data_IF_000603032071
#
_entry.id   IF_000603032071
#
_cell.length_a   1.000
_cell.length_b   1.000
_cell.length_c   1.000
_cell.angle_alpha   90.00
_cell.angle_beta   90.00
_cell.angle_gamma   90.00
#
_symmetry.space_group_name_H-M   'P 1'
#
loop_
_entity.id
_entity.type
_entity.pdbx_description
1 polymer ?
#
# COMPACT_ATOMS: atom_id res chain seq x y z
N UNK A 1 0.65 18.00 -18.66
CA UNK A 1 0.00 16.25 -18.17
C UNK A 1 0.89 15.11 -18.54
N UNK A 2 0.96 14.41 -17.37
CA UNK A 2 2.28 13.43 -17.26
C UNK A 2 1.05 12.24 -17.37
N UNK A 3 1.57 11.36 -18.35
CA UNK A 3 1.38 10.14 -19.20
C UNK A 3 1.70 9.33 -18.45
N UNK A 4 1.21 8.11 -18.50
CA UNK A 4 0.98 6.85 -17.71
C UNK A 4 2.50 6.11 -18.87
N UNK A 5 3.46 5.20 -17.76
CA UNK A 5 4.25 4.34 -18.08
C UNK A 5 3.63 3.07 -17.42
N UNK A 6 3.23 1.72 -18.04
CA UNK A 6 2.80 0.64 -18.02
C UNK A 6 4.23 -0.21 -18.16
N UNK A 7 4.47 -0.90 -16.83
CA UNK A 7 5.95 -2.04 -17.25
C UNK A 7 4.75 -3.37 -17.44
N UNK A 8 5.66 -4.22 -18.39
CA UNK A 8 6.92 -4.14 -18.62
C UNK A 8 7.07 -3.55 -20.43
N UNK A 9 7.32 -2.40 -19.92
CA UNK A 9 7.68 -1.48 -21.49
C UNK A 9 8.56 -1.48 -21.12
N UNK A 10 9.68 -1.15 -22.63
CA UNK A 10 11.00 -0.82 -23.16
C UNK A 10 10.64 0.56 -23.17
N UNK A 11 11.57 1.73 -22.96
CA UNK A 11 11.49 2.77 -23.54
C UNK A 11 13.23 3.24 -24.44
N UNK A 12 13.07 4.18 -25.05
CA UNK A 12 14.01 4.57 -25.29
C UNK A 12 14.87 5.93 -24.87
N UNK A 13 16.03 6.08 -24.33
CA UNK A 13 16.53 6.97 -23.46
C UNK A 13 16.53 7.99 -24.44
N UNK A 14 16.44 9.22 -24.27
CA UNK A 14 16.82 10.61 -25.12
C UNK A 14 17.86 11.33 -24.51
N UNK A 15 17.90 11.36 -22.92
CA UNK A 15 18.56 12.38 -22.46
C UNK A 15 18.69 11.66 -21.14
N UNK A 16 20.32 12.17 -20.20
CA UNK A 16 20.72 11.42 -19.12
C UNK A 16 21.04 12.84 -18.31
N UNK A 17 20.48 12.93 -16.95
CA UNK A 17 21.25 14.19 -16.25
C UNK A 17 21.61 13.53 -14.40
N UNK A 18 22.48 13.26 -14.51
CA UNK A 18 23.05 12.98 -13.17
C UNK A 18 21.73 11.94 -12.89
N UNK A 19 20.80 11.36 -12.00
CA UNK A 19 20.08 10.18 -11.32
C UNK A 19 18.77 9.93 -12.40
N UNK A 20 18.67 11.22 -13.62
CA UNK A 20 17.31 11.46 -13.89
C UNK A 20 17.97 11.19 -15.69
N UNK A 21 16.82 10.03 -16.41
CA UNK A 21 16.58 9.65 -17.63
C UNK A 21 15.58 10.41 -18.08
N UNK A 22 15.43 11.09 -19.60
CA UNK A 22 14.20 11.47 -20.08
C UNK A 22 14.02 10.65 -21.48
N UNK A 23 12.64 10.52 -21.12
CA UNK A 23 12.36 9.80 -22.32
C UNK A 23 10.84 9.44 -22.75
N UNK A 24 11.05 9.17 -24.38
CA UNK A 24 9.53 9.23 -25.06
C UNK A 24 8.71 8.58 -24.46
N UNK A 25 7.19 9.39 -24.31
CA UNK A 25 5.72 8.67 -24.15
C UNK A 25 4.88 9.22 -24.86
N UNK A 26 4.72 7.98 -25.64
CA UNK A 26 3.64 8.22 -26.99
C UNK A 26 3.72 9.47 -27.37
N UNK A 27 2.99 10.50 -26.96
CA UNK A 27 3.21 11.92 -27.95
C UNK A 27 4.04 13.16 -26.91
N UNK A 28 4.49 12.46 -25.78
CA UNK A 28 5.17 13.28 -24.80
C UNK A 28 6.29 12.96 -24.62
N UNK A 29 7.52 13.93 -24.24
CA UNK A 29 8.48 13.88 -23.04
C UNK A 29 8.63 13.96 -21.15
N UNK A 30 9.23 12.98 -21.02
CA UNK A 30 9.05 12.91 -19.32
C UNK A 30 10.71 12.69 -18.91
N UNK A 31 11.07 12.80 -17.46
CA UNK A 31 11.70 12.83 -16.60
C UNK A 31 11.50 11.57 -15.87
N UNK A 32 12.22 10.52 -15.51
CA UNK A 32 11.78 9.65 -14.70
C UNK A 32 13.54 9.62 -13.96
N UNK A 33 13.52 9.31 -12.57
CA UNK A 33 14.49 8.76 -11.48
C UNK A 33 14.73 7.23 -12.09
N UNK A 34 16.62 7.20 -11.85
CA UNK A 34 16.96 5.76 -11.99
C UNK A 34 16.45 4.95 -11.18
N UNK A 35 15.54 5.23 -10.16
CA UNK A 35 15.38 4.34 -9.12
C UNK A 35 13.77 3.38 -9.58
N UNK A 36 13.41 4.10 -10.68
CA UNK A 36 12.06 3.62 -11.37
C UNK A 36 12.16 2.78 -12.42
N UNK A 37 13.28 2.12 -12.97
CA UNK A 37 13.50 2.02 -14.04
C UNK A 37 14.83 0.63 -14.17
N UNK A 38 14.97 -0.30 -15.12
CA UNK A 38 16.15 -1.23 -15.27
C UNK A 38 16.66 -0.59 -16.73
N UNK A 39 18.19 -0.64 -16.62
CA UNK A 39 18.28 -0.25 -18.11
C UNK A 39 18.67 -1.52 -18.82
N UNK A 40 18.73 -1.60 -20.26
CA UNK A 40 18.72 -2.97 -20.77
C UNK A 40 19.57 -2.58 -21.75
N UNK A 41 20.90 -3.08 -21.59
CA UNK A 41 21.83 -2.66 -22.57
C UNK A 41 21.90 -4.09 -23.57
N UNK A 42 22.10 -3.20 -24.92
CA UNK A 42 21.32 -4.07 -25.84
C UNK A 42 22.83 -4.73 -26.23
N UNK A 43 22.98 -5.92 -26.23
CA UNK A 43 24.12 -7.05 -26.74
C UNK A 43 23.70 -7.87 -27.53
N UNK A 44 23.49 -7.06 -29.58
CA UNK A 44 23.53 -7.64 -30.16
C UNK A 44 24.59 -7.03 -31.18
N UNK A 45 25.54 -7.73 -31.24
CA UNK A 45 26.61 -7.84 -31.81
C UNK A 45 27.27 -9.23 -31.83
N UNK A 46 27.35 -9.91 -32.81
CA UNK A 46 28.03 -11.76 -32.75
C UNK A 46 27.46 -12.69 -32.63
N UNK A 47 27.19 -13.54 -32.87
CA UNK A 47 27.70 -14.07 -33.92
C UNK A 47 26.58 -15.26 -34.52
N UNK A 48 26.51 -15.79 -36.45
CA UNK A 48 26.22 -16.60 -36.86
C UNK A 48 26.69 -18.19 -36.14
N UNK A 49 25.46 -19.25 -36.11
CA UNK A 49 25.39 -19.96 -37.46
C UNK A 49 24.91 -20.77 -37.36
N UNK A 50 24.14 -21.63 -38.31
CA UNK A 50 23.77 -23.17 -38.81
C UNK A 50 22.81 -24.15 -37.71
N UNK A 51 21.42 -24.60 -38.43
CA UNK A 51 21.16 -25.76 -39.14
C UNK A 51 21.10 -26.95 -37.97
N UNK A 52 19.95 -27.77 -37.97
CA UNK A 52 18.61 -28.37 -38.35
C UNK A 52 18.43 -29.86 -38.28
N UNK A 53 17.06 -29.74 -38.14
CA UNK A 53 16.35 -30.76 -38.88
C UNK A 53 15.05 -31.09 -38.10
N UNK A 54 13.82 -31.75 -39.04
CA UNK A 54 12.49 -31.51 -39.19
C UNK A 54 12.03 -32.93 -38.79
N UNK A 55 10.97 -33.28 -37.91
CA UNK A 55 10.17 -34.38 -37.78
C UNK A 55 8.80 -34.80 -37.42
N UNK A 56 7.99 -35.23 -37.51
CA UNK A 56 6.63 -34.67 -38.01
C UNK A 56 5.31 -35.40 -37.03
N UNK A 57 4.40 -35.00 -36.50
CA UNK A 57 3.26 -35.13 -36.83
C UNK A 57 3.13 -36.49 -35.50
N UNK A 58 2.29 -36.27 -34.95
CA UNK A 58 0.71 -37.00 -34.37
C UNK A 58 0.05 -36.92 -33.08
N UNK A 59 -1.29 -36.53 -33.31
CA UNK A 59 -2.24 -36.95 -32.84
C UNK A 59 -2.71 -38.23 -31.84
N UNK A 60 -3.23 -38.12 -30.74
CA UNK A 60 -4.67 -39.07 -31.32
C UNK A 60 -5.56 -38.18 -30.08
N UNK A 61 -6.63 -38.56 -30.23
CA UNK A 61 -8.11 -39.22 -29.73
C UNK A 61 -8.59 -39.28 -28.50
N UNK A 62 -9.30 -37.70 -28.70
CA UNK A 62 -10.59 -38.03 -27.70
C UNK A 62 -10.71 -39.48 -27.24
N UNK A 63 -11.35 -39.43 -25.73
CA UNK A 63 -12.31 -40.47 -25.23
C UNK A 63 -12.97 -39.46 -24.24
N UNK A 64 -14.33 -39.89 -24.57
CA UNK A 64 -15.58 -39.37 -23.63
C UNK A 64 -15.43 -40.13 -22.78
N UNK A 65 -15.66 -39.41 -21.22
CA UNK A 65 -16.29 -39.84 -19.97
C UNK A 65 -17.30 -39.18 -20.05
N UNK A 66 -18.45 -39.78 -19.70
CA UNK A 66 -19.79 -39.78 -19.07
C UNK A 66 -19.89 -38.96 -17.65
N UNK A 67 -20.80 -38.21 -17.65
CA UNK A 67 -21.48 -37.39 -16.37
C UNK A 67 -21.59 -38.13 -15.33
N UNK A 68 -20.66 -37.52 -14.75
CA UNK A 68 -21.04 -37.15 -12.98
C UNK A 68 -21.58 -36.20 -13.07
N UNK A 69 -22.74 -36.03 -12.32
CA UNK A 69 -23.68 -35.33 -11.84
C UNK A 69 -23.10 -34.54 -10.18
N UNK A 70 -21.67 -33.65 -10.07
CA UNK A 70 -21.54 -33.31 -9.40
C UNK A 70 -22.74 -32.17 -9.02
N UNK A 71 -23.44 -32.34 -7.93
CA UNK A 71 -23.85 -31.40 -7.71
C UNK A 71 -23.12 -30.03 -7.05
N UNK A 72 -22.51 -29.16 -8.10
CA UNK A 72 -22.30 -27.44 -7.32
C UNK A 72 -22.99 -26.90 -6.80
N UNK A 73 -23.04 -27.09 -5.55
CA UNK A 73 -23.56 -25.86 -4.39
C UNK A 73 -22.80 -24.56 -5.08
N UNK A 74 -23.86 -23.77 -5.65
CA UNK A 74 -23.54 -22.75 -6.29
C UNK A 74 -23.05 -22.27 -4.65
N UNK A 75 -21.25 -22.41 -4.37
CA UNK A 75 -21.04 -21.11 -3.51
C UNK A 75 -20.72 -19.91 -3.97
N UNK A 76 -22.09 -19.06 -4.05
CA UNK A 76 -21.95 -17.58 -3.53
C UNK A 76 -20.76 -17.22 -3.12
N UNK A 77 -19.71 -17.07 -3.45
CA UNK A 77 -18.50 -16.26 -2.67
C UNK A 77 -18.76 -14.96 -2.37
N UNK A 78 -19.14 -14.46 -1.37
CA UNK A 78 -19.52 -13.07 -0.89
C UNK A 78 -18.19 -12.45 -1.51
N UNK A 79 -17.93 -11.83 -1.90
CA UNK A 79 -17.10 -10.92 -2.82
C UNK A 79 -16.30 -10.24 -1.40
N UNK A 80 -15.34 -10.63 -0.88
CA UNK A 80 -14.89 -9.21 -0.24
C UNK A 80 -14.60 -8.61 -0.37
N UNK A 81 -15.64 -7.23 0.22
CA UNK A 81 -15.85 -6.19 0.16
C UNK A 81 -15.01 -5.20 -0.67
N UNK A 82 -13.47 -5.49 -0.73
CA UNK A 82 -12.20 -5.28 -1.12
C UNK A 82 -11.37 -5.57 -1.83
N UNK A 83 -12.00 -6.54 -2.73
CA UNK A 83 -11.52 -7.20 -3.78
C UNK A 83 -11.14 -6.19 -4.95
N UNK A 84 -10.14 -6.42 -5.67
CA UNK A 84 -9.59 -5.51 -6.75
C UNK A 84 -9.45 -4.05 -6.20
N UNK A 85 -9.43 -3.28 -5.09
CA UNK A 85 -9.74 -1.95 -4.91
C UNK A 85 -8.12 -1.57 -4.50
N UNK A 86 -7.57 -1.08 -4.99
CA UNK A 86 -6.34 0.00 -4.94
C UNK A 86 -6.21 0.76 -3.55
N UNK A 87 -5.33 -0.36 -2.70
CA UNK A 87 -5.39 0.53 -1.11
C UNK A 87 -3.70 1.18 -1.15
N UNK A 88 -3.45 2.37 -1.34
CA UNK A 88 -2.33 2.81 -0.58
C UNK A 88 -1.95 3.23 0.75
N UNK A 89 -0.89 2.29 1.18
CA UNK A 89 -0.54 2.42 2.46
C UNK A 89 0.36 3.12 2.92
N UNK A 90 1.00 4.13 3.70
CA UNK A 90 2.00 5.22 3.45
C UNK A 90 2.36 5.43 5.05
N UNK A 91 3.50 4.47 5.46
CA UNK A 91 4.17 4.28 6.44
C UNK A 91 4.95 5.77 6.75
N UNK A 92 4.40 6.64 7.79
CA UNK A 92 4.94 7.71 8.10
C UNK A 92 6.47 7.63 8.81
N UNK A 93 6.83 8.86 8.19
CA UNK A 93 8.38 9.08 8.28
C UNK A 93 9.25 8.19 7.46
N UNK A 94 9.94 8.14 7.87
CA UNK A 94 11.86 7.45 7.54
C UNK A 94 13.18 7.54 7.45
N UNK A 95 13.95 6.61 7.18
CA UNK A 95 15.77 7.19 7.08
C UNK A 95 15.83 8.30 7.91
N UNK A 96 16.28 9.28 7.13
CA UNK A 96 16.42 10.89 8.24
C UNK A 96 15.14 11.47 8.84
N UNK A 97 14.16 10.96 8.61
CA UNK A 97 12.95 11.65 9.67
C UNK A 97 12.37 10.58 10.50
N UNK A 98 13.29 10.13 11.44
CA UNK A 98 12.73 8.80 12.84
C UNK A 98 11.63 9.06 12.91
N UNK A 99 10.30 10.20 13.09
CA UNK A 99 9.49 10.31 14.04
C UNK A 99 9.85 10.62 15.74
N UNK A 100 8.58 10.18 16.02
CA UNK A 100 8.49 9.59 17.06
C UNK A 100 9.39 9.10 18.13
N UNK A 101 9.67 9.55 18.94
CA UNK A 101 10.66 8.35 19.96
C UNK A 101 9.66 7.92 20.86
N UNK A 102 9.80 6.45 20.53
CA UNK A 102 8.95 5.94 21.91
C UNK A 102 9.79 5.70 23.58
N UNK A 103 8.75 4.83 24.21
CA UNK A 103 9.59 5.28 25.91
C UNK A 103 10.80 3.93 25.82
N UNK A 104 10.51 2.86 24.52
CA UNK A 104 12.16 2.19 24.29
C UNK A 104 12.83 2.63 24.01
N UNK A 105 13.26 3.48 23.12
CA UNK A 105 13.95 4.80 22.54
C UNK A 105 14.25 4.20 21.05
N UNK A 106 12.73 3.28 20.67
CA UNK A 106 12.38 3.04 19.18
C UNK A 106 11.83 4.07 18.21
N UNK A 107 12.35 4.18 17.41
CA UNK A 107 11.84 5.19 15.99
C UNK A 107 10.31 4.73 15.59
N UNK A 108 9.71 5.81 15.14
CA UNK A 108 8.13 5.39 15.15
C UNK A 108 8.05 5.05 13.45
N UNK A 109 9.57 5.80 12.89
CA UNK A 109 9.35 5.01 11.24
C UNK A 109 9.62 3.89 11.13
N UNK A 110 9.91 2.95 12.26
CA UNK A 110 10.61 1.46 12.32
C UNK A 110 8.73 1.26 12.63
N UNK A 111 8.05 1.19 13.72
CA UNK A 111 7.00 0.83 14.19
C UNK A 111 5.64 1.11 12.91
N UNK A 112 5.86 2.01 12.04
CA UNK A 112 5.26 2.10 11.16
C UNK A 112 4.66 1.71 9.62
N UNK A 113 6.58 1.27 9.50
CA UNK A 113 6.62 0.36 8.21
C UNK A 113 6.37 -1.51 8.76
N UNK A 114 6.83 -1.56 10.32
CA UNK A 114 6.32 -3.00 10.49
C UNK A 114 4.61 -3.02 10.18
N UNK A 115 4.28 -2.22 10.89
CA UNK A 115 2.30 -1.81 10.67
C UNK A 115 2.23 -2.24 9.34
N UNK A 116 2.48 -1.03 8.53
CA UNK A 116 2.02 -1.22 7.27
C UNK A 116 2.68 -2.51 6.13
N UNK A 117 3.38 -3.07 6.98
CA UNK A 117 3.88 -4.70 6.10
C UNK A 117 2.50 -5.54 6.40
N UNK A 118 2.39 -5.96 7.74
CA UNK A 118 1.47 -6.38 8.67
C UNK A 118 0.26 -6.33 7.50
N UNK A 119 0.04 -5.03 7.61
CA UNK A 119 -1.71 -4.70 7.22
C UNK A 119 -1.93 -5.17 5.39
N UNK A 120 -0.23 -4.34 4.95
CA UNK A 120 -0.12 -4.81 3.32
C UNK A 120 -0.77 -6.29 3.44
N UNK A 121 -0.36 -8.00 3.85
CA UNK A 121 -0.35 -8.85 3.70
C UNK A 121 -1.81 -9.32 4.28
N UNK A 122 -2.55 -8.97 5.17
CA UNK A 122 -3.85 -8.99 5.42
C UNK A 122 -4.84 -8.10 4.60
N UNK A 123 -4.75 -6.93 3.87
CA UNK A 123 -5.43 -6.60 3.37
C UNK A 123 -5.37 -7.36 1.58
N UNK A 124 -4.32 -7.72 1.37
CA UNK A 124 -4.19 -8.65 0.52
C UNK A 124 -4.72 -10.07 0.19
N UNK A 125 -4.96 -10.47 1.47
CA UNK A 125 -5.88 -12.03 2.07
C UNK A 125 -6.83 -11.54 1.37
N UNK A 126 -7.34 -10.23 1.49
CA UNK A 126 -8.69 -10.56 1.65
C UNK A 126 -9.07 -9.87 0.00
N UNK A 127 -7.93 -9.85 -0.68
CA UNK A 127 -8.12 -9.45 -2.57
C UNK A 127 -8.00 -7.82 -2.63
N UNK A 128 -7.72 -7.21 -1.59
CA UNK A 128 -7.13 -5.65 -2.46
C UNK A 128 -5.97 -5.27 -2.59
N UNK A 129 -5.37 -5.01 -4.08
CA UNK A 129 -4.07 -4.63 -4.59
C UNK A 129 -4.15 -3.57 -3.40
N UNK A 130 -2.50 -3.39 -2.90
CA UNK A 130 -1.97 -2.97 -1.44
C UNK A 130 -0.69 -2.08 -2.37
N UNK A 131 -0.35 -1.33 -2.43
CA UNK A 131 1.23 -0.50 -2.55
C UNK A 131 1.53 0.12 -1.26
N UNK A 132 2.63 0.36 -1.07
CA UNK A 132 3.35 0.83 -0.04
C UNK A 132 4.21 2.36 -0.82
N UNK A 133 4.12 3.41 -0.08
CA UNK A 133 5.21 4.59 -0.15
C UNK A 133 6.56 4.34 0.35
N UNK A 134 6.35 3.22 1.03
CA UNK A 134 8.10 2.85 1.21
C UNK A 134 7.53 1.83 1.85
N UNK A 135 9.04 0.86 1.39
CA UNK A 135 9.29 -1.26 2.04
C UNK A 135 10.31 -1.30 2.58
N UNK A 136 10.91 -0.05 2.83
CA UNK A 136 11.95 0.09 3.73
C UNK A 136 12.44 1.38 4.81
N UNK A 137 13.35 1.55 5.56
CA UNK A 137 13.88 2.33 5.80
C UNK A 137 14.36 3.50 5.05
N UNK A 138 13.38 4.54 4.61
CA UNK A 138 14.33 5.51 4.37
C UNK A 138 13.29 6.83 4.11
N UNK A 139 14.15 8.32 3.90
CA UNK A 139 13.00 9.30 3.97
C UNK A 139 12.41 9.16 2.49
N UNK A 140 11.31 9.58 2.98
CA UNK A 140 9.93 10.26 1.33
C UNK A 140 8.97 11.36 1.84
N UNK A 141 9.08 12.46 1.33
CA UNK A 141 9.29 13.58 1.10
C UNK A 141 7.30 13.51 1.24
N UNK A 142 6.43 14.44 1.91
CA UNK A 142 5.11 14.32 1.70
C UNK A 142 4.64 14.33 0.56
N UNK A 143 4.99 15.26 -0.20
CA UNK A 143 4.30 15.38 -1.73
C UNK A 143 4.45 14.24 -2.29
N UNK A 144 5.90 13.51 -2.04
CA UNK A 144 5.87 12.13 -3.28
C UNK A 144 5.17 11.16 -2.33
N UNK A 145 4.43 10.93 -1.42
CA UNK A 145 3.49 10.09 -0.64
C UNK A 145 1.98 10.42 -1.71
N UNK A 146 1.59 11.43 -1.37
CA UNK A 146 0.01 12.13 -2.36
C UNK A 146 0.30 11.50 -3.42
N UNK A 147 1.70 12.16 -4.36
CA UNK A 147 1.79 11.72 -5.98
C UNK A 147 1.54 10.57 -6.03
N UNK A 148 2.34 9.61 -5.29
CA UNK A 148 2.15 7.99 -5.01
C UNK A 148 0.53 7.52 -5.56
N UNK A 149 0.06 7.86 -4.37
CA UNK A 149 -1.61 7.76 -4.27
C UNK A 149 -2.54 8.35 -5.87
N UNK A 150 -1.97 8.80 -6.11
CA UNK A 150 -2.46 9.39 -7.21
C UNK A 150 -2.09 8.88 -8.03
N UNK A 151 -0.94 8.70 -8.47
CA UNK A 151 -0.54 7.90 -9.74
C UNK A 151 -1.12 6.72 -10.08
N UNK A 152 -0.93 6.11 -8.40
CA UNK A 152 -1.63 4.54 -8.08
C UNK A 152 -3.26 4.47 -8.22
N UNK A 153 -3.94 5.92 -8.41
CA UNK A 153 -5.48 6.36 -8.71
C UNK A 153 -5.94 5.31 -7.59
N UNK A 154 -5.49 4.93 -6.19
CA UNK A 154 -5.97 4.59 -4.68
C UNK A 154 -7.37 4.96 -4.86
N UNK A 155 -8.06 3.82 -4.85
CA UNK A 155 -9.60 3.96 -3.85
C UNK A 155 -9.28 4.38 -2.90
N UNK A 156 -8.36 3.95 -1.87
CA UNK A 156 -8.10 4.61 -0.34
C UNK A 156 -6.55 4.83 0.04
N UNK A 157 -6.24 6.18 0.77
CA UNK A 157 -5.04 6.44 1.13
C UNK A 157 -4.98 6.14 2.43
N UNK A 158 -3.91 5.47 3.04
CA UNK A 158 -4.14 5.19 4.52
C UNK A 158 -2.69 5.63 4.84
N UNK A 159 -2.67 7.03 5.87
CA UNK A 159 -1.35 7.07 6.13
C UNK A 159 -0.81 6.28 7.63
N UNK A 160 -0.15 5.79 7.95
CA UNK A 160 -0.13 5.07 9.24
C UNK A 160 1.32 5.78 10.09
N UNK A 161 0.57 6.12 11.47
CA UNK A 161 1.45 7.25 11.94
C UNK A 161 1.30 6.56 14.02
N UNK A 162 1.74 6.80 14.88
CA UNK A 162 1.55 6.62 16.02
C UNK A 162 2.02 8.17 16.93
N UNK A 163 0.92 8.06 17.77
CA UNK A 163 0.93 9.54 18.56
C UNK A 163 2.19 9.13 19.61
N UNK A 164 2.72 10.75 20.13
CA UNK A 164 3.37 10.70 21.41
C UNK A 164 4.01 11.77 22.19
N UNK A 165 3.58 12.09 23.57
CA UNK A 165 3.32 13.07 24.70
C UNK A 165 4.17 12.17 25.23
N UNK A 166 5.53 12.36 25.74
CA UNK A 166 6.46 12.12 26.87
C UNK A 166 6.37 12.49 27.94
N UNK A 167 5.48 14.02 28.39
CA UNK A 167 5.06 14.39 29.42
C UNK A 167 3.92 14.06 29.92
N UNK A 168 2.99 12.98 29.22
CA UNK A 168 2.06 12.49 29.47
C UNK A 168 2.04 10.74 28.82
N UNK A 169 2.97 10.00 29.76
CA UNK A 169 3.14 8.64 29.41
C UNK A 169 1.98 7.85 29.53
N UNK A 170 1.15 8.45 30.05
CA UNK A 170 -0.56 7.94 30.78
C UNK A 170 -1.31 7.80 29.30
N UNK A 171 -0.80 8.85 28.15
CA UNK A 171 -1.79 9.17 27.17
C UNK A 171 -2.08 7.71 26.50
N UNK A 172 -2.91 7.26 25.72
CA UNK A 172 -2.96 6.02 25.10
C UNK A 172 -4.58 6.39 24.31
N UNK A 173 -5.07 5.31 23.49
CA UNK A 173 -5.93 4.91 22.80
C UNK A 173 -5.22 5.80 20.71
N UNK A 174 -6.13 4.89 20.31
CA UNK A 174 -6.23 5.65 18.44
C UNK A 174 -6.78 6.91 18.14
N UNK A 175 -6.38 7.98 17.13
CA UNK A 175 -7.24 8.38 17.05
C UNK A 175 -7.10 8.45 14.98
N UNK A 176 -8.76 9.04 14.59
CA UNK A 176 -8.00 8.79 12.79
C UNK A 176 -8.54 10.13 12.51
N UNK A 177 -7.78 10.66 11.30
CA UNK A 177 -7.62 12.21 11.25
C UNK A 177 -8.32 12.04 9.48
N UNK A 178 -9.17 12.86 9.08
CA UNK A 178 -9.62 13.36 7.58
C UNK A 178 -9.31 14.79 7.45
N UNK A 179 -9.42 15.40 5.85
CA UNK A 179 -9.05 16.71 5.76
C UNK A 179 -10.74 16.73 5.16
N UNK A 180 -11.33 16.20 4.31
CA UNK A 180 -12.27 16.62 3.51
C UNK A 180 -13.48 16.37 4.16
N UNK A 181 -14.69 16.96 4.27
CA UNK A 181 -15.79 16.00 4.17
C UNK A 181 -16.28 14.67 3.66
N UNK A 182 -15.42 14.90 2.37
CA UNK A 182 -15.97 13.53 1.64
C UNK A 182 -15.21 12.23 2.28
N UNK A 183 -14.47 12.44 3.20
CA UNK A 183 -13.15 11.47 3.56
C UNK A 183 -13.91 11.16 5.15
N UNK A 184 -14.78 11.90 5.80
CA UNK A 184 -15.51 11.68 7.20
C UNK A 184 -16.13 9.97 7.32
N UNK A 185 -17.30 9.46 6.31
CA UNK A 185 -17.59 8.39 6.03
C UNK A 185 -16.47 7.39 6.67
N UNK A 186 -15.75 7.26 6.13
CA UNK A 186 -14.53 6.38 5.56
C UNK A 186 -13.70 6.23 6.70
N UNK A 187 -13.26 7.29 7.04
CA UNK A 187 -12.68 7.86 8.69
C UNK A 187 -13.75 7.26 9.93
N UNK A 188 -15.08 7.51 9.88
CA UNK A 188 -15.53 6.86 10.95
C UNK A 188 -15.68 5.24 10.80
N UNK A 189 -15.57 4.52 9.68
CA UNK A 189 -15.88 2.82 9.60
C UNK A 189 -14.82 2.55 9.77
N UNK A 190 -13.54 2.83 9.43
CA UNK A 190 -12.11 2.59 9.64
C UNK A 190 -12.08 3.07 10.97
N UNK A 191 -12.34 3.92 11.73
CA UNK A 191 -12.09 4.02 13.05
C UNK A 191 -12.98 2.88 13.46
N UNK A 192 -14.02 2.91 13.77
CA UNK A 192 -14.93 2.12 14.27
C UNK A 192 -14.24 0.60 14.05
N UNK A 193 -13.73 0.22 13.42
CA UNK A 193 -13.35 -1.09 12.56
C UNK A 193 -12.04 -1.47 13.79
N UNK A 194 -11.11 -0.76 13.75
CA UNK A 194 -9.98 -0.26 14.78
C UNK A 194 -10.21 -0.72 16.24
N UNK A 195 -11.23 -0.09 16.27
CA UNK A 195 -11.77 0.08 18.03
C UNK A 195 -12.51 -1.00 18.43
N UNK A 196 -13.09 -1.49 17.51
CA UNK A 196 -13.31 -2.94 17.68
C UNK A 196 -12.61 -4.49 17.71
N UNK A 197 -12.03 -3.99 17.15
CA UNK A 197 -10.81 -4.86 16.33
C UNK A 197 -9.63 -5.63 17.66
N UNK A 198 -9.66 -3.89 18.54
CA UNK A 198 -7.98 -4.05 19.36
C UNK A 198 -8.74 -3.72 20.38
N UNK A 199 -10.08 -3.17 20.93
CA UNK A 199 -10.18 -2.68 22.19
C UNK A 199 -9.19 -1.83 22.61
N UNK A 200 -8.52 -0.99 21.80
CA UNK A 200 -8.16 0.57 21.98
C UNK A 200 -9.07 1.58 22.64
N UNK A 201 -8.44 1.99 23.11
CA UNK A 201 -9.33 3.62 23.97
C UNK A 201 -9.55 4.16 22.83
N UNK A 202 -10.84 5.09 22.60
CA UNK A 202 -11.35 5.30 21.72
C UNK A 202 -10.95 7.23 21.83
N UNK A 203 -10.49 7.57 20.81
CA UNK A 203 -10.36 9.33 20.90
C UNK A 203 -11.10 9.90 19.40
N UNK A 204 -11.74 8.88 18.84
CA UNK A 204 -12.06 9.58 18.13
C UNK A 204 -12.01 10.28 16.62
N UNK A 205 -12.69 10.37 15.71
CA UNK A 205 -12.53 10.57 14.21
C UNK A 205 -12.50 11.99 14.42
N UNK A 206 -11.22 13.13 13.86
CA UNK A 206 -11.24 14.53 13.74
C UNK A 206 -10.75 15.03 12.48
N UNK A 207 -11.20 16.42 11.98
CA UNK A 207 -10.89 16.70 10.87
C UNK A 207 -9.43 17.48 11.41
N UNK A 208 -8.59 17.18 10.24
CA UNK A 208 -7.23 18.24 10.59
C UNK A 208 -6.43 18.52 9.15
N UNK A 209 -5.96 19.97 9.14
CA UNK A 209 -5.28 20.16 8.12
C UNK A 209 -4.10 19.46 8.26
N UNK A 210 -3.94 18.27 7.32
CA UNK A 210 -2.21 17.73 7.39
C UNK A 210 -2.30 17.62 5.83
N UNK A 211 -0.93 18.14 5.15
CA UNK A 211 -0.33 18.22 3.83
C UNK A 211 -0.52 16.65 3.25
N UNK A 212 -0.84 15.30 3.49
CA UNK A 212 -1.08 14.10 2.69
C UNK A 212 -2.84 13.82 3.25
N UNK A 213 -3.33 14.62 3.38
CA UNK A 213 -4.58 14.45 3.28
C UNK A 213 -5.01 15.72 2.62
N UNK A 214 -4.75 17.00 2.53
CA UNK A 214 -5.26 17.92 2.28
C UNK A 214 -5.01 18.35 0.92
N UNK A 215 -3.62 17.97 0.65
CA UNK A 215 -3.41 17.55 -1.26
C UNK A 215 -3.71 16.48 -1.73
N UNK A 216 -4.58 15.73 -1.24
CA UNK A 216 -4.35 14.25 -1.84
C UNK A 216 -6.16 14.34 -2.41
N UNK A 217 -6.10 13.90 -3.72
CA UNK A 217 -7.29 13.31 -4.55
C UNK A 217 -7.82 12.52 -4.43
N UNK A 218 -6.99 11.60 -3.89
CA UNK A 218 -7.78 10.28 -3.22
C UNK A 218 -8.51 10.42 -2.12
N UNK A 219 -9.41 9.37 -1.76
CA UNK A 219 -10.20 9.19 -0.58
C UNK A 219 -8.88 9.26 0.75
N UNK A 220 -8.81 9.77 1.57
CA UNK A 220 -7.72 9.41 2.62
C UNK A 220 -7.77 9.52 3.88
N UNK A 221 -6.84 9.38 4.78
CA UNK A 221 -6.70 9.21 6.10
C UNK A 221 -5.52 9.34 6.62
N UNK A 222 -5.13 9.74 7.64
CA UNK A 222 -4.10 9.53 8.65
C UNK A 222 -4.86 8.53 10.19
N UNK A 223 -3.87 7.46 10.25
CA UNK A 223 -4.59 6.75 11.47
C UNK A 223 -3.34 7.03 12.40
N UNK A 224 -3.48 7.59 13.46
CA UNK A 224 -2.70 7.38 14.37
C UNK A 224 -3.04 6.57 15.56
N UNK A 225 -2.33 5.06 15.61
CA UNK A 225 -2.53 3.37 15.99
C UNK A 225 -2.28 3.34 17.07
N UNK A 226 -1.73 4.57 18.29
CA UNK A 226 -1.23 4.23 19.92
C UNK A 226 -0.98 5.36 20.10
N UNK A 227 0.03 5.46 21.01
CA UNK A 227 1.12 6.36 21.59
C UNK A 227 2.58 5.73 22.25
N UNK A 228 3.14 6.06 21.46
CA UNK A 228 4.65 5.68 21.35
C UNK A 228 5.50 5.88 22.80
N UNK A 229 5.00 6.79 23.36
CA UNK A 229 5.23 7.32 24.68
C UNK A 229 4.46 6.60 25.53
N UNK A 230 3.44 5.83 25.22
CA UNK A 230 3.26 4.46 26.61
C UNK A 230 3.54 3.62 26.25
N UNK A 231 4.52 3.00 27.68
CA UNK A 231 5.10 1.64 27.53
C UNK A 231 4.18 0.79 27.13
N UNK A 232 2.80 0.73 27.56
CA UNK A 232 1.94 -0.37 27.69
C UNK A 232 1.63 -0.41 25.99
N UNK A 233 1.15 0.72 25.51
CA UNK A 233 1.42 0.62 23.94
C UNK A 233 2.18 0.23 23.29
N UNK A 234 2.80 1.11 23.23
CA UNK A 234 4.89 0.45 22.80
C UNK A 234 4.77 -0.94 22.73
N UNK A 235 5.07 -1.24 23.41
CA UNK A 235 5.11 -3.28 23.59
C UNK A 235 4.13 -3.80 23.38
N UNK A 236 2.43 -3.32 22.89
CA UNK A 236 1.64 -4.15 22.06
C UNK A 236 1.63 -4.01 20.72
N UNK A 237 2.24 -2.54 20.37
CA UNK A 237 2.27 -2.43 19.11
C UNK A 237 3.10 -3.43 18.59
N UNK A 238 4.50 -3.60 18.92
CA UNK A 238 5.58 -4.56 18.36
C UNK A 238 4.54 -6.04 18.48
N UNK A 239 3.50 -6.68 19.14
CA UNK A 239 3.10 -7.85 19.14
C UNK A 239 2.15 -7.79 17.53
N UNK A 240 3.24 -8.65 16.76
CA UNK A 240 2.26 -9.35 15.38
C UNK A 240 1.17 -9.79 15.56
N UNK A 241 0.12 -10.50 16.66
CA UNK A 241 -1.07 -10.21 16.90
C UNK A 241 -1.70 -9.09 16.88
N UNK A 242 -1.15 -7.99 17.88
CA UNK A 242 -2.15 -7.12 17.43
C UNK A 242 -1.82 -5.70 16.29
N UNK A 243 -0.93 -6.50 15.17
CA UNK A 243 -1.09 -5.70 14.41
C UNK A 243 -1.58 -6.00 13.21
N UNK A 244 -1.77 -7.43 13.23
CA UNK A 244 -3.14 -8.11 13.07
C UNK A 244 -4.31 -7.89 13.14
N UNK A 245 -4.55 -7.39 14.18
CA UNK A 245 -6.16 -7.43 14.84
C UNK A 245 -6.60 -5.64 14.44
N UNK A 246 -5.18 -4.84 14.27
CA UNK A 246 -5.40 -3.54 13.53
C UNK A 246 -5.81 -3.61 12.00
N UNK A 247 -5.04 -4.57 11.78
CA UNK A 247 -5.28 -5.15 10.10
C UNK A 247 -6.76 -5.48 9.79
N UNK A 248 -6.88 -5.79 10.68
CA UNK A 248 -8.75 -6.59 10.78
C UNK A 248 -9.41 -5.02 10.51
N UNK A 249 -9.33 -4.31 11.49
CA UNK A 249 -10.14 -3.41 12.35
C UNK A 249 -10.20 -2.39 10.60
N UNK A 250 -8.79 -2.15 10.08
CA UNK A 250 -9.35 -1.57 9.02
C UNK A 250 -9.90 -2.48 7.69
N UNK A 251 -9.63 -3.72 7.52
CA UNK A 251 -10.55 -4.72 6.88
C UNK A 251 -12.14 -4.53 6.70
N UNK A 252 -12.35 -4.21 8.22
CA UNK A 252 -13.96 -4.20 8.20
C UNK A 252 -14.65 -2.54 7.93
N UNK A 253 -13.65 -1.96 8.62
CA UNK A 253 -14.08 -0.87 8.32
C UNK A 253 -13.81 -0.47 6.75
N UNK A 254 -13.41 -1.07 5.87
CA UNK A 254 -13.35 -0.96 4.21
C UNK A 254 -14.12 -1.58 3.42
N UNK A 255 -14.63 -2.48 4.04
CA UNK A 255 -15.52 -3.41 3.56
C UNK A 255 -16.74 -2.97 4.01
N UNK A 256 -17.32 -1.95 5.31
CA UNK A 256 -18.61 -1.21 5.46
C UNK A 256 -18.59 0.39 4.23
N UNK A 257 -17.41 0.52 4.16
CA UNK A 257 -17.06 1.57 3.34
C UNK A 257 -17.66 1.30 1.46
N UNK A 258 -16.73 0.54 1.03
CA UNK A 258 -16.82 0.35 -0.31
C UNK A 258 -18.18 -0.47 -0.94
N UNK A 259 -19.42 -1.08 0.32
CA UNK A 259 -20.79 -1.90 0.06
C UNK A 259 -21.20 -0.81 -0.29
#
# INVERSE_FOLDING_TARGET
MITQVNPPEIYTILEESEEWVKIQLANNVGWIHQDYFAIIEDQSASDSDELTEEESLSEPKTTEMKDAETNATEITVQTNGISGKRIVIDPGHGGRDVGAIGASEGFESYYTLDTALVMKQVLEDYGAEVYLTRNQDRYNPLTSRVTFANLYQADVFLSVHYNSTPEYPSAQGMDTFYFSERDQQLASYIHEGLIASTDARDRGVTQRDLQVLRTNHRPSLLLELGFLSNETEENRIQSRVYLEAMSRGVVNGLQQYFK
#
